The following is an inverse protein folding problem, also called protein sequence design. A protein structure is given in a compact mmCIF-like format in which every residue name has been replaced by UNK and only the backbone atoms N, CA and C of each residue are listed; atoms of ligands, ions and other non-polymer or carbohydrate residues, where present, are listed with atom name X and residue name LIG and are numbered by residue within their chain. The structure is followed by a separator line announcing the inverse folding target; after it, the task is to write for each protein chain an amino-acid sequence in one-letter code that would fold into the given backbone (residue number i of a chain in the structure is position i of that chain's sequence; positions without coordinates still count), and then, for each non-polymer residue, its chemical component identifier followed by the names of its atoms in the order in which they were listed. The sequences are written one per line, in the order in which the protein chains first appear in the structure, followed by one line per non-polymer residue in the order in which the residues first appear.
data_IF_582260606152
#
_entry.id   IF_582260606152
#
_cell.length_a   1.000
_cell.length_b   1.000
_cell.length_c   1.000
_cell.angle_alpha   90.00
_cell.angle_beta   90.00
_cell.angle_gamma   90.00
#
_symmetry.space_group_name_H-M   'P 1'
#
loop_
_entity.id
_entity.type
_entity.pdbx_description
1 polymer ?
#
# COMPACT_ATOMS: atom_id res chain seq x y z
N UNK A 1 -6.31 -13.06 16.17
CA UNK A 1 -6.84 -14.73 16.20
C UNK A 1 -7.76 -15.06 16.53
N UNK A 2 -7.70 -15.50 18.01
CA UNK A 2 -9.02 -15.81 18.55
C UNK A 2 -10.24 -15.27 17.74
N UNK A 3 -10.76 -13.85 17.65
CA UNK A 3 -11.66 -13.26 17.28
C UNK A 3 -12.43 -13.96 15.53
N UNK A 4 -11.21 -13.92 14.81
CA UNK A 4 -11.27 -14.49 13.64
C UNK A 4 -11.24 -16.05 13.42
N UNK A 5 -10.90 -16.87 14.75
CA UNK A 5 -11.68 -18.29 14.53
C UNK A 5 -12.86 -18.79 14.58
N UNK A 6 -13.72 -17.44 14.73
CA UNK A 6 -15.39 -17.26 14.87
C UNK A 6 -15.81 -17.95 13.29
N UNK A 7 -16.49 -19.19 12.85
CA UNK A 7 -17.17 -19.11 12.24
C UNK A 7 -17.24 -17.68 10.77
N UNK A 8 -17.31 -17.91 9.74
CA UNK A 8 -17.23 -17.44 8.80
C UNK A 8 -18.65 -16.11 8.16
N UNK A 9 -19.62 -16.63 9.25
CA UNK A 9 -20.86 -16.12 9.26
C UNK A 9 -20.87 -14.77 10.41
N UNK A 10 -19.91 -14.68 11.22
CA UNK A 10 -20.07 -13.76 11.99
C UNK A 10 -18.29 -12.59 11.99
N UNK A 11 -18.31 -12.83 10.70
CA UNK A 11 -16.92 -11.74 10.32
C UNK A 11 -16.87 -10.51 10.76
N UNK A 12 -17.68 -9.80 10.46
CA UNK A 12 -18.09 -8.26 10.27
C UNK A 12 -18.41 -8.10 12.37
N UNK A 13 -19.48 -8.72 12.53
CA UNK A 13 -19.21 -8.97 14.23
C UNK A 13 -17.78 -9.06 15.22
N UNK A 14 -17.20 -9.64 14.13
CA UNK A 14 -15.92 -10.12 14.92
C UNK A 14 -14.99 -9.07 14.70
N UNK A 15 -14.85 -8.26 13.72
CA UNK A 15 -14.36 -7.27 13.41
C UNK A 15 -14.63 -5.66 13.96
N UNK A 16 -16.16 -5.78 14.20
CA UNK A 16 -15.95 -4.65 15.37
C UNK A 16 -16.07 -5.01 16.63
N UNK A 17 -16.23 -6.19 17.01
CA UNK A 17 -15.49 -6.21 18.30
C UNK A 17 -13.98 -6.26 18.57
N UNK A 18 -13.38 -6.62 17.50
CA UNK A 18 -11.90 -6.42 17.56
C UNK A 18 -11.60 -4.90 17.62
N UNK A 19 -12.12 -4.30 16.90
CA UNK A 19 -12.13 -2.67 16.62
C UNK A 19 -12.09 -1.99 18.03
N UNK A 20 -13.98 -2.37 18.70
CA UNK A 20 -14.07 -2.09 20.38
C UNK A 20 -13.09 -2.10 21.02
N UNK A 21 -11.91 -3.22 21.20
CA UNK A 21 -11.64 -3.55 22.43
C UNK A 21 -9.85 -2.98 21.95
N UNK A 22 -9.55 -2.63 20.61
CA UNK A 22 -8.15 -2.02 20.58
C UNK A 22 -7.84 -0.86 20.55
N UNK A 23 -9.38 -0.10 19.96
CA UNK A 23 -9.04 1.52 19.80
C UNK A 23 -10.13 1.98 20.95
N UNK A 24 -11.09 1.26 21.27
CA UNK A 24 -12.10 2.43 22.15
C UNK A 24 -11.09 2.88 23.69
N UNK A 25 -10.47 2.10 24.16
CA UNK A 25 -9.76 2.01 25.55
C UNK A 25 -8.41 3.31 24.89
N UNK A 26 -7.62 3.25 24.17
CA UNK A 26 -6.59 4.33 23.61
C UNK A 26 -7.47 5.30 23.36
N UNK A 27 -8.37 5.58 22.49
CA UNK A 27 -8.75 6.39 22.24
C UNK A 27 -9.93 7.49 23.13
N UNK A 28 -10.59 6.78 23.86
CA UNK A 28 -11.37 7.12 25.26
C UNK A 28 -10.67 8.12 26.14
N UNK A 29 -8.63 7.55 26.35
CA UNK A 29 -7.68 8.32 26.98
C UNK A 29 -6.96 9.27 26.65
N UNK A 30 -7.07 9.19 24.98
CA UNK A 30 -6.43 10.40 24.16
C UNK A 30 -7.90 11.96 24.06
N UNK A 31 -8.84 11.15 24.37
CA UNK A 31 -10.56 11.96 24.18
C UNK A 31 -10.19 13.38 25.58
N UNK A 32 -9.63 12.67 26.40
CA UNK A 32 -9.55 13.23 27.66
C UNK A 32 -8.37 13.94 28.01
N UNK A 33 -7.27 14.27 27.19
CA UNK A 33 -6.08 15.36 26.99
C UNK A 33 -6.39 16.60 26.58
N UNK A 34 -7.35 16.72 25.87
CA UNK A 34 -7.48 18.07 25.36
C UNK A 34 -8.31 18.82 26.69
N UNK A 35 -9.57 18.36 27.33
CA UNK A 35 -10.49 18.73 28.13
C UNK A 35 -9.65 18.78 29.25
N UNK A 36 -8.46 17.88 29.82
CA UNK A 36 -7.69 18.17 30.76
C UNK A 36 -6.56 19.46 30.63
N UNK A 37 -6.11 19.72 29.58
CA UNK A 37 -5.23 20.50 29.08
C UNK A 37 -6.18 21.88 29.25
N UNK A 38 -7.16 21.90 29.07
CA UNK A 38 -7.97 23.56 28.97
C UNK A 38 -8.07 23.62 30.43
N UNK A 39 -8.46 22.53 31.25
CA UNK A 39 -8.72 22.73 32.83
C UNK A 39 -7.41 23.22 33.68
N UNK A 40 -6.40 22.89 33.08
CA UNK A 40 -5.06 23.00 33.81
C UNK A 40 -4.32 24.25 33.22
N UNK A 41 -5.02 24.50 32.52
CA UNK A 41 -4.15 25.53 31.61
C UNK A 41 -4.87 27.08 31.77
N UNK A 42 -6.46 27.41 32.04
CA UNK A 42 -7.05 28.50 32.49
C UNK A 42 -6.96 28.74 33.59
N UNK A 43 -6.53 29.82 33.78
CA UNK A 43 -6.58 30.76 35.30
C UNK A 43 -7.61 31.59 35.56
N UNK A 44 -8.23 32.05 34.36
CA UNK A 44 -9.47 33.09 34.63
C UNK A 44 -10.35 33.00 33.37
N UNK A 45 -11.48 33.19 33.86
CA UNK A 45 -12.69 32.88 32.53
C UNK A 45 -12.74 33.91 31.37
N UNK A 46 -12.30 34.67 31.44
CA UNK A 46 -12.09 36.01 30.29
C UNK A 46 -10.71 35.18 29.27
N UNK A 47 -9.66 34.74 29.69
CA UNK A 47 -8.94 33.97 29.06
C UNK A 47 -9.23 32.67 28.17
N UNK A 48 -10.47 32.30 28.90
CA UNK A 48 -10.86 30.50 28.44
C UNK A 48 -10.89 30.45 26.51
N UNK A 49 -11.63 31.88 25.98
CA UNK A 49 -11.72 31.16 24.74
C UNK A 49 -10.43 31.39 23.73
N UNK A 50 -8.78 32.48 24.35
CA UNK A 50 -8.07 32.30 23.98
C UNK A 50 -7.07 31.12 24.22
N UNK A 51 -7.32 30.27 25.47
CA UNK A 51 -6.51 29.04 26.02
C UNK A 51 -7.16 27.85 25.24
N UNK A 52 -8.38 27.84 24.75
CA UNK A 52 -9.30 26.96 24.11
C UNK A 52 -9.06 26.86 22.19
N UNK A 53 -8.75 28.23 21.96
CA UNK A 53 -8.45 27.88 20.68
C UNK A 53 -7.16 27.67 20.35
N UNK A 54 -6.07 28.33 21.04
CA UNK A 54 -4.61 27.87 20.89
C UNK A 54 -4.43 26.71 21.01
N UNK A 55 -5.08 25.84 22.19
CA UNK A 55 -5.09 24.32 22.03
C UNK A 55 -5.59 23.31 21.19
N UNK A 56 -6.78 24.03 20.14
CA UNK A 56 -7.20 23.75 19.60
C UNK A 56 -6.36 23.76 17.86
N UNK A 57 -5.57 24.62 18.13
CA UNK A 57 -4.73 25.06 16.81
C UNK A 57 -3.49 24.09 17.00
N UNK A 58 -3.10 23.80 18.12
CA UNK A 58 -2.01 22.85 18.22
C UNK A 58 -2.30 21.35 18.05
N UNK A 59 -3.68 21.36 18.42
CA UNK A 59 -4.84 19.52 18.21
C UNK A 59 -4.80 19.62 16.28
N UNK A 60 -4.79 20.64 15.60
CA UNK A 60 -4.81 20.51 14.35
C UNK A 60 -3.34 20.51 13.69
N UNK A 61 -2.87 21.10 14.30
CA UNK A 61 -1.37 20.66 13.34
C UNK A 61 -1.15 19.41 13.83
N UNK A 62 -0.99 18.82 15.08
CA UNK A 62 -0.71 17.77 15.61
C UNK A 62 -1.36 16.51 14.89
N UNK A 63 -2.63 16.71 14.80
CA UNK A 63 -2.95 15.75 13.45
C UNK A 63 -2.91 15.79 12.49
N UNK A 64 -2.84 16.73 11.90
CA UNK A 64 -1.85 17.19 10.48
C UNK A 64 -0.97 16.28 10.32
N UNK A 65 0.09 16.70 11.35
CA UNK A 65 1.55 15.49 11.17
C UNK A 65 1.56 14.57 11.60
N UNK A 66 0.56 14.01 12.65
CA UNK A 66 0.41 12.80 13.39
C UNK A 66 -0.49 11.70 11.62
N UNK A 67 -0.98 12.14 11.08
CA UNK A 67 -1.46 11.86 9.80
C UNK A 67 -0.34 11.66 8.72
N UNK A 68 0.58 12.79 8.46
CA UNK A 68 1.28 12.36 6.98
C UNK A 68 2.61 11.75 7.44
N UNK A 69 3.24 12.45 8.54
CA UNK A 69 4.61 11.12 8.99
C UNK A 69 4.15 9.99 8.51
N UNK A 70 3.25 9.22 9.31
CA UNK A 70 3.16 7.67 9.75
C UNK A 70 2.75 7.12 8.32
N UNK A 71 2.03 7.91 7.51
CA UNK A 71 1.58 7.21 5.85
C UNK A 71 3.06 7.46 5.02
N UNK A 72 3.47 8.23 5.08
CA UNK A 72 3.99 8.72 3.61
C UNK A 72 5.71 8.51 4.16
N UNK A 73 5.69 8.57 5.44
CA UNK A 73 7.24 8.46 5.86
C UNK A 73 8.15 7.00 6.84
N UNK A 74 7.40 7.49 7.95
CA UNK A 74 7.29 6.20 8.83
C UNK A 74 6.98 4.69 8.39
N UNK A 75 5.97 4.23 8.10
CA UNK A 75 5.56 3.07 7.26
C UNK A 75 6.18 2.47 6.39
N UNK A 76 6.32 3.78 5.14
CA UNK A 76 7.23 3.18 4.08
C UNK A 76 8.86 2.72 4.64
N UNK A 77 9.00 3.24 5.46
CA UNK A 77 10.75 3.14 5.83
C UNK A 77 11.06 1.90 6.68
N UNK A 78 10.06 1.56 7.58
CA UNK A 78 10.11 0.92 9.18
C UNK A 78 9.02 -0.11 9.00
N UNK A 79 8.31 0.32 8.40
CA UNK A 79 6.93 -0.84 8.62
C UNK A 79 5.69 -0.03 9.73
N UNK A 80 4.61 -1.00 9.91
CA UNK A 80 3.42 -0.33 10.28
C UNK A 80 4.02 -0.56 12.11
N UNK A 81 4.35 -1.67 12.45
CA UNK A 81 4.89 -2.44 13.83
C UNK A 81 5.88 -1.63 14.49
N UNK A 82 7.22 -1.04 13.71
CA UNK A 82 7.91 -0.22 14.00
C UNK A 82 7.47 1.11 14.19
N UNK A 83 6.70 1.97 13.75
CA UNK A 83 5.83 3.17 13.43
C UNK A 83 4.71 3.20 14.70
N UNK A 84 4.39 2.35 15.02
CA UNK A 84 3.53 2.26 16.37
C UNK A 84 4.69 2.39 17.68
N UNK A 85 5.22 1.80 17.41
CA UNK A 85 6.31 1.96 18.99
C UNK A 85 7.58 2.65 18.63
N UNK A 86 7.66 3.74 17.83
CA UNK A 86 8.01 5.29 17.81
C UNK A 86 7.20 6.22 18.67
N UNK A 87 5.83 5.98 18.02
CA UNK A 87 4.96 7.19 18.56
C UNK A 87 4.78 6.58 19.83
N UNK A 88 4.50 5.14 20.86
CA UNK A 88 4.25 5.05 21.55
C UNK A 88 5.71 5.57 22.31
N UNK A 89 7.22 5.62 21.98
CA UNK A 89 7.76 5.91 22.85
C UNK A 89 8.15 7.39 22.97
N UNK A 90 7.43 8.33 21.70
CA UNK A 90 7.08 9.77 22.33
C UNK A 90 6.08 9.73 23.14
N UNK A 91 5.39 9.27 23.11
CA UNK A 91 4.06 9.57 23.89
C UNK A 91 4.75 9.38 25.49
N UNK A 92 5.46 7.97 25.62
CA UNK A 92 6.00 7.71 26.92
C UNK A 92 6.82 8.96 27.50
N UNK A 93 7.84 9.57 26.21
CA UNK A 93 9.08 10.51 26.48
C UNK A 93 8.32 11.48 27.57
N UNK A 94 7.31 11.83 26.56
CA UNK A 94 6.15 13.34 26.68
C UNK A 94 5.66 12.94 28.68
N UNK A 95 5.62 11.42 28.90
CA UNK A 95 4.16 11.33 30.30
C UNK A 95 5.40 11.06 31.13
N UNK A 96 7.09 10.68 31.05
CA UNK A 96 7.86 10.96 31.92
C UNK A 96 8.33 12.15 32.37
N UNK A 97 8.71 13.20 30.92
CA UNK A 97 9.07 14.23 31.41
C UNK A 97 7.83 15.22 32.39
N UNK A 98 6.43 15.05 32.19
CA UNK A 98 5.27 15.19 32.56
C UNK A 98 5.47 14.77 34.16
N UNK A 99 5.60 13.75 34.76
CA UNK A 99 5.89 13.24 36.08
C UNK A 99 7.02 13.36 36.56
N UNK A 100 8.28 14.14 35.81
CA UNK A 100 9.40 14.45 36.63
C UNK A 100 9.10 15.93 36.75
N UNK A 101 8.25 16.64 35.92
CA UNK A 101 8.03 17.74 36.47
C UNK A 101 7.18 17.91 37.46
N UNK A 102 6.16 16.67 37.33
CA UNK A 102 5.20 17.31 38.68
C UNK A 102 5.71 16.44 40.17
N UNK A 103 7.32 16.18 40.25
CA UNK A 103 7.33 15.59 41.59
C UNK A 103 6.92 14.28 41.98
N UNK A 104 6.25 14.15 41.08
CA UNK A 104 5.21 12.66 41.09
C UNK A 104 5.75 11.42 40.42
N UNK A 105 5.33 9.90 41.22
CA UNK A 105 4.46 9.22 40.57
C UNK A 105 5.90 7.94 40.31
N UNK A 106 7.01 8.06 40.72
CA UNK A 106 8.27 7.32 40.48
C UNK A 106 7.98 5.53 40.16
N UNK A 107 7.17 5.13 40.64
CA UNK A 107 6.51 4.15 40.57
C UNK A 107 5.81 3.62 39.04
N UNK A 108 4.96 4.78 39.16
CA UNK A 108 4.19 4.85 37.47
C UNK A 108 5.65 5.25 36.44
N UNK A 109 6.32 5.76 36.24
CA UNK A 109 7.30 5.91 35.47
C UNK A 109 8.16 4.62 35.41
N UNK A 110 8.43 4.28 36.49
CA UNK A 110 9.14 2.68 36.32
C UNK A 110 8.46 1.51 35.29
N UNK A 111 6.49 1.61 35.89
CA UNK A 111 5.70 0.54 35.30
C UNK A 111 5.83 1.23 33.91
N UNK A 112 5.63 2.07 33.51
CA UNK A 112 5.29 2.62 32.12
C UNK A 112 6.37 2.34 30.87
N UNK A 113 7.78 2.67 31.58
CA UNK A 113 9.32 2.09 31.15
C UNK A 113 8.89 0.67 30.60
N UNK A 114 8.56 -0.26 31.66
CA UNK A 114 8.68 -1.82 32.14
C UNK A 114 7.31 -2.36 30.77
N UNK A 115 6.40 -1.56 31.16
CA UNK A 115 5.29 -1.68 30.00
C UNK A 115 5.73 -1.63 28.35
N UNK A 116 6.21 -0.12 28.05
CA UNK A 116 6.86 -0.07 26.83
C UNK A 116 8.08 -1.07 26.25
N UNK A 117 8.75 -1.63 27.12
CA UNK A 117 9.72 -2.58 27.11
C UNK A 117 9.19 -3.80 26.69
N UNK A 118 8.27 -4.47 27.04
CA UNK A 118 7.29 -5.65 27.01
C UNK A 118 6.58 -5.27 25.51
N UNK A 119 6.43 -4.14 25.56
CA UNK A 119 5.59 -4.01 24.31
C UNK A 119 6.55 -3.51 22.96
N UNK A 120 8.23 -3.34 23.25
CA UNK A 120 8.99 -3.61 22.25
C UNK A 120 9.49 -4.92 21.66
N UNK A 121 9.38 -5.79 23.14
CA UNK A 121 9.98 -6.93 23.00
C UNK A 121 8.68 -8.45 22.58
N UNK A 122 7.65 -8.04 22.37
CA UNK A 122 6.50 -8.66 22.11
C UNK A 122 5.99 -8.01 20.90
N UNK A 123 5.74 -6.36 20.61
CA UNK A 123 5.23 -5.54 19.19
C UNK A 123 6.44 -5.21 18.40
N UNK A 124 7.36 -5.71 18.73
CA UNK A 124 8.16 -5.93 17.26
C UNK A 124 8.27 -7.11 16.37
N UNK A 125 7.78 -7.01 15.52
CA UNK A 125 7.55 -8.14 14.24
C UNK A 125 8.43 -7.32 13.09
N UNK A 126 9.11 -8.44 12.34
CA UNK A 126 9.41 -8.24 11.15
C UNK A 126 8.51 -8.63 9.80
N UNK A 127 7.68 -9.43 10.50
CA UNK A 127 6.51 -9.87 9.63
C UNK A 127 5.16 -9.60 10.77
N UNK A 128 3.96 -9.09 9.71
CA UNK A 128 2.88 -8.89 9.78
C UNK A 128 1.67 -10.10 9.58
N UNK A 129 2.20 -10.85 8.59
CA UNK A 129 1.31 -12.12 8.38
C UNK A 129 1.85 -13.40 8.94
N UNK A 130 2.64 -13.48 10.11
CA UNK A 130 3.22 -14.23 11.17
C UNK A 130 2.15 -15.96 11.23
N UNK A 131 1.10 -15.58 10.50
CA UNK A 131 0.48 -17.20 10.66
C UNK A 131 0.78 -17.75 9.18
N UNK A 132 1.25 -16.62 8.01
CA UNK A 132 2.03 -17.44 6.91
C UNK A 132 3.71 -17.86 6.83
N UNK A 133 3.59 -18.98 6.64
CA UNK A 133 4.90 -20.04 7.00
C UNK A 133 5.42 -19.88 5.15
N UNK A 134 5.20 -19.69 4.33
CA UNK A 134 5.58 -19.56 3.22
C UNK A 134 6.03 -18.43 2.38
N UNK A 135 6.22 -17.02 2.89
CA UNK A 135 6.54 -16.09 2.72
C UNK A 135 7.56 -15.87 2.04
N UNK A 136 8.21 -15.65 0.79
CA UNK A 136 9.67 -15.14 0.52
C UNK A 136 10.40 -13.78 0.62
N UNK A 137 8.78 -12.86 0.48
CA UNK A 137 9.05 -11.42 1.06
C UNK A 137 8.15 -10.63 1.64
N UNK A 138 7.98 -10.14 2.67
CA UNK A 138 6.95 -9.04 3.20
C UNK A 138 7.33 -7.84 3.18
N UNK A 139 6.49 -6.94 2.76
CA UNK A 139 7.09 -5.39 3.16
C UNK A 139 5.87 -4.27 3.10
N UNK A 140 5.75 -3.30 3.32
CA UNK A 140 4.90 -2.16 2.91
C UNK A 140 5.73 -1.07 2.25
N UNK A 141 4.44 -0.42 1.44
CA UNK A 141 4.88 0.90 0.75
C UNK A 141 3.89 2.01 1.00
N UNK A 142 3.83 2.99 0.09
CA UNK A 142 2.91 4.00 0.61
C UNK A 142 1.70 3.56 -0.02
N UNK A 143 1.81 2.27 -1.30
CA UNK A 143 0.68 2.65 -2.09
C UNK A 143 0.17 1.02 -1.17
N UNK A 144 0.90 -0.02 -0.78
CA UNK A 144 0.61 -1.28 -0.71
C UNK A 144 1.40 -2.11 0.70
N UNK A 145 0.59 -3.24 1.16
CA UNK A 145 1.23 -4.11 1.59
C UNK A 145 1.61 -5.27 0.67
N UNK A 146 2.70 -5.69 1.08
CA UNK A 146 3.15 -6.27 0.06
C UNK A 146 3.36 -8.31 0.21
N UNK A 147 3.28 -8.65 -0.70
CA UNK A 147 3.56 -10.49 -0.53
C UNK A 147 4.28 -11.02 -1.67
N UNK A 148 5.52 -11.93 -1.56
CA UNK A 148 5.80 -12.41 -2.50
C UNK A 148 5.86 -13.96 -1.86
N UNK A 149 5.12 -15.02 -2.64
CA UNK A 149 4.70 -16.13 -2.29
C UNK A 149 5.86 -17.03 -3.28
N UNK A 150 6.50 -17.72 -3.13
CA UNK A 150 7.28 -18.83 -4.24
C UNK A 150 7.46 -20.20 -3.54
N UNK A 151 7.06 -21.17 -5.17
CA UNK A 151 7.18 -22.30 -5.06
C UNK A 151 8.07 -22.57 -6.05
N UNK A 152 7.74 -24.10 -6.05
CA UNK A 152 8.88 -25.29 -7.24
C UNK A 152 8.16 -24.08 -8.89
N UNK A 153 6.65 -23.84 -9.07
CA UNK A 153 6.75 -23.68 -10.51
C UNK A 153 5.93 -22.41 -10.83
N UNK A 154 6.19 -21.52 -9.36
CA UNK A 154 5.73 -19.94 -9.57
C UNK A 154 6.17 -19.13 -8.40
N UNK A 155 6.15 -17.96 -9.05
CA UNK A 155 6.18 -16.81 -8.37
C UNK A 155 4.87 -15.81 -7.81
N UNK A 156 4.59 -15.36 -6.66
CA UNK A 156 3.42 -14.77 -6.94
C UNK A 156 3.28 -13.88 -6.20
N UNK A 157 2.92 -12.85 -6.44
CA UNK A 157 2.09 -11.12 -6.24
C UNK A 157 1.20 -11.28 -4.85
N UNK A 158 1.07 -10.73 -3.80
CA UNK A 158 -0.26 -10.18 -3.61
C UNK A 158 0.09 -9.10 -2.54
N UNK A 159 -1.01 -7.88 -3.06
CA UNK A 159 -0.92 -6.59 -2.46
C UNK A 159 -1.80 -6.49 -1.42
N UNK A 160 -2.44 -8.02 -0.80
CA UNK A 160 -3.61 -7.82 0.43
C UNK A 160 -3.20 -8.81 0.87
N UNK A 161 -3.43 -8.80 2.52
CA UNK A 161 -3.18 -9.69 3.28
C UNK A 161 -4.44 -11.17 2.95
N UNK A 162 -5.34 -10.84 2.53
CA UNK A 162 -6.28 -11.60 2.60
C UNK A 162 -7.12 -11.98 0.99
N UNK A 163 -6.86 -11.48 0.11
CA UNK A 163 -7.67 -11.04 -1.41
C UNK A 163 -6.54 -11.43 -2.64
N UNK A 164 -6.17 -12.48 -2.68
CA UNK A 164 -6.08 -12.90 -4.35
C UNK A 164 -4.45 -12.37 -4.77
N UNK A 165 -4.36 -13.19 -5.67
CA UNK A 165 -2.48 -13.17 -6.30
C UNK A 165 -2.93 -12.07 -7.66
N UNK A 166 -2.22 -11.16 -7.18
CA UNK A 166 -1.97 -9.91 -8.25
C UNK A 166 -1.10 -9.71 -9.44
N UNK A 167 -0.58 -10.66 -9.44
CA UNK A 167 0.53 -11.34 -10.38
C UNK A 167 0.58 -12.66 -10.07
N UNK A 168 1.45 -13.36 -11.63
CA UNK A 168 2.20 -14.73 -11.54
C UNK A 168 3.16 -14.84 -12.18
N UNK A 169 4.00 -15.26 -11.96
CA UNK A 169 5.59 -15.61 -13.14
C UNK A 169 5.30 -17.07 -13.18
N UNK A 170 5.23 -17.81 -14.11
CA UNK A 170 5.70 -18.71 -14.15
C UNK A 170 7.30 -19.42 -14.98
N UNK A 171 7.38 -20.04 -13.65
CA UNK A 171 9.46 -21.00 -13.48
C UNK A 171 9.34 -21.67 -14.71
N UNK A 172 8.38 -22.38 -15.18
CA UNK A 172 8.37 -23.27 -16.69
C UNK A 172 8.04 -22.47 -17.54
N UNK A 173 7.84 -23.07 -18.76
CA UNK A 173 7.97 -22.67 -19.86
C UNK A 173 5.87 -22.97 -20.70
N UNK A 174 5.13 -22.10 -19.24
CA UNK A 174 3.73 -22.39 -19.20
C UNK A 174 3.47 -20.81 -19.13
N UNK A 175 1.82 -20.70 -19.68
CA UNK A 175 1.11 -19.51 -19.27
C UNK A 175 0.53 -19.47 -18.09
N UNK A 176 0.03 -18.31 -17.90
CA UNK A 176 -0.23 -18.34 -16.35
C UNK A 176 -1.62 -18.76 -15.65
N UNK A 177 -2.37 -18.91 -16.44
CA UNK A 177 -4.18 -19.07 -16.66
C UNK A 177 -4.53 -17.70 -16.25
N UNK A 178 -4.07 -16.72 -16.64
CA UNK A 178 -4.24 -14.94 -15.84
C UNK A 178 -4.74 -14.71 -17.39
N UNK A 179 -5.75 -13.38 -16.69
CA UNK A 179 -6.41 -12.60 -17.82
C UNK A 179 -5.07 -11.74 -18.74
N UNK A 180 -4.27 -11.50 -18.41
CA UNK A 180 -2.81 -10.99 -19.07
C UNK A 180 -2.37 -12.37 -20.81
N UNK A 181 -2.55 -13.44 -20.13
CA UNK A 181 -2.28 -14.37 -20.89
C UNK A 181 -2.88 -14.46 -22.34
N UNK A 182 -4.73 -14.21 -22.38
CA UNK A 182 -5.29 -13.28 -22.76
C UNK A 182 -5.31 -11.90 -23.81
N UNK A 183 -4.58 -11.23 -22.84
CA UNK A 183 -4.29 -9.52 -23.44
C UNK A 183 -3.28 -9.47 -24.54
N UNK A 184 -2.40 -10.95 -24.54
CA UNK A 184 -1.15 -11.21 -25.31
C UNK A 184 -2.01 -11.35 -26.90
N UNK A 185 -3.11 -11.34 -27.27
CA UNK A 185 -3.49 -11.49 -28.91
C UNK A 185 -3.38 -10.35 -29.18
N UNK A 186 -3.78 -9.00 -28.65
CA UNK A 186 -4.00 -7.62 -28.89
C UNK A 186 -2.64 -7.21 -29.94
N UNK A 187 -1.64 -7.64 -29.71
CA UNK A 187 -0.36 -7.59 -31.11
C UNK A 187 -0.28 -7.92 -32.22
N UNK A 188 -1.51 -9.01 -32.35
CA UNK A 188 -1.78 -10.01 -33.23
C UNK A 188 -2.87 -9.57 -33.96
N UNK A 189 -3.78 -8.47 -33.87
CA UNK A 189 -4.50 -8.01 -34.06
C UNK A 189 -4.08 -7.06 -34.81
N UNK A 190 -3.08 -6.72 -34.98
CA UNK A 190 -2.09 -5.79 -36.15
C UNK A 190 -1.51 -5.83 -37.13
N UNK A 191 -2.43 -5.73 -38.23
CA UNK A 191 -2.19 -6.95 -39.42
C UNK A 191 -0.97 -6.31 -40.27
N UNK A 192 -0.37 -4.72 -40.12
CA UNK A 192 0.23 -4.09 -41.01
C UNK A 192 1.58 -3.75 -40.38
N UNK A 193 1.92 -3.88 -39.18
CA UNK A 193 3.36 -4.00 -38.40
C UNK A 193 3.67 -5.51 -37.99
N UNK A 194 5.30 -5.62 -37.99
CA UNK A 194 5.82 -6.94 -37.37
C UNK A 194 5.70 -6.62 -36.29
N UNK A 195 5.35 -7.93 -35.56
CA UNK A 195 5.25 -7.72 -34.09
C UNK A 195 6.35 -6.97 -33.05
N UNK A 196 7.70 -7.57 -33.46
CA UNK A 196 8.79 -7.12 -33.16
C UNK A 196 9.00 -5.74 -33.30
N UNK A 197 8.75 -5.21 -34.04
CA UNK A 197 8.71 -3.56 -34.07
C UNK A 197 7.54 -2.71 -33.42
N UNK A 198 6.96 -3.34 -32.82
CA UNK A 198 5.82 -2.73 -32.14
C UNK A 198 5.99 -2.18 -30.74
N UNK A 199 5.64 -0.76 -30.61
CA UNK A 199 5.88 -0.15 -29.07
C UNK A 199 4.49 -0.32 -28.61
N UNK A 200 4.91 -0.89 -26.85
CA UNK A 200 4.03 -1.57 -26.29
C UNK A 200 4.19 -0.84 -24.75
N UNK A 201 3.01 -0.12 -24.57
CA UNK A 201 3.05 0.59 -23.35
C UNK A 201 2.12 -0.06 -22.03
N UNK A 202 1.96 -0.08 -20.93
CA UNK A 202 1.31 -0.88 -20.07
C UNK A 202 1.61 -0.26 -18.49
N UNK A 203 0.40 0.67 -18.11
CA UNK A 203 -0.21 1.43 -17.18
C UNK A 203 -0.30 0.89 -16.22
N UNK A 204 0.33 0.06 -14.95
CA UNK A 204 0.25 -1.00 -14.05
C UNK A 204 1.11 -2.11 -14.32
N UNK A 205 2.56 -1.78 -14.26
CA UNK A 205 3.22 -2.65 -14.93
C UNK A 205 2.88 -4.19 -14.04
N UNK A 206 3.30 -3.77 -12.44
CA UNK A 206 2.98 -4.64 -11.60
C UNK A 206 4.25 -5.56 -11.65
N UNK A 207 4.03 -7.01 -11.35
CA UNK A 207 5.56 -7.64 -11.75
C UNK A 207 5.92 -8.00 -13.18
N UNK A 208 5.32 -6.89 -13.82
CA UNK A 208 5.84 -7.10 -15.47
C UNK A 208 5.74 -8.41 -16.39
N UNK A 209 5.11 -9.17 -16.00
CA UNK A 209 4.65 -11.09 -16.32
C UNK A 209 4.40 -10.82 -17.51
N UNK A 210 3.35 -9.45 -17.97
CA UNK A 210 2.85 -9.30 -19.28
C UNK A 210 3.72 -8.96 -20.09
N UNK A 211 4.62 -8.04 -19.94
CA UNK A 211 6.13 -7.64 -20.45
C UNK A 211 7.01 -8.52 -20.88
N UNK A 212 7.20 -9.68 -20.25
CA UNK A 212 8.48 -10.69 -19.87
C UNK A 212 7.38 -12.08 -20.66
N UNK A 213 6.25 -12.38 -20.96
CA UNK A 213 5.35 -13.10 -21.87
C UNK A 213 5.32 -12.74 -23.11
N UNK A 214 4.86 -11.18 -23.63
CA UNK A 214 5.09 -11.10 -24.57
C UNK A 214 6.38 -10.35 -25.54
N UNK A 215 7.73 -10.85 -24.62
CA UNK A 215 9.11 -10.97 -25.39
C UNK A 215 9.16 -12.12 -25.46
N UNK A 216 8.89 -13.24 -24.48
CA UNK A 216 9.24 -14.56 -24.50
C UNK A 216 8.47 -15.18 -26.05
N UNK A 217 7.25 -14.87 -26.25
CA UNK A 217 6.23 -15.53 -27.23
C UNK A 217 6.45 -14.82 -28.67
N UNK A 218 6.66 -13.69 -28.84
CA UNK A 218 6.68 -12.37 -30.02
C UNK A 218 8.66 -11.46 -30.46
N UNK A 219 9.85 -12.48 -29.61
CA UNK A 219 10.50 -11.58 -29.64
C UNK A 219 10.61 -10.12 -28.87
N UNK A 220 12.27 -10.00 -29.26
CA UNK A 220 12.20 -8.59 -28.92
C UNK A 220 11.09 -7.26 -29.37
N UNK A 221 9.94 -7.35 -28.54
CA UNK A 221 9.43 -6.09 -28.82
C UNK A 221 9.82 -4.92 -27.80
N UNK A 222 9.41 -3.43 -28.48
CA UNK A 222 9.85 -2.68 -27.52
C UNK A 222 8.66 -2.74 -26.74
N UNK A 223 8.93 -2.48 -25.23
CA UNK A 223 7.61 -3.07 -23.94
C UNK A 223 8.52 -1.89 -23.23
N UNK A 224 7.12 -1.01 -22.68
CA UNK A 224 7.51 -0.18 -21.45
C UNK A 224 6.53 0.05 -20.88
N UNK A 225 7.02 0.36 -19.41
CA UNK A 225 5.88 0.23 -18.13
C UNK A 225 5.63 1.55 -17.74
N UNK A 226 4.47 1.75 -16.88
CA UNK A 226 4.31 3.15 -15.75
C UNK A 226 3.94 2.00 -14.30
N UNK A 227 4.56 2.66 -13.64
CA UNK A 227 4.06 1.27 -11.97
C UNK A 227 4.30 2.87 -11.07
N UNK A 228 3.29 2.71 -10.16
CA UNK A 228 3.31 3.75 -9.42
C UNK A 228 3.79 3.38 -7.71
N UNK A 229 3.88 2.09 -7.64
CA UNK A 229 4.62 1.61 -6.54
C UNK A 229 6.27 1.17 -7.09
N UNK A 230 7.37 1.62 -6.90
CA UNK A 230 9.04 1.70 -6.74
C UNK A 230 9.19 0.15 -6.41
N UNK A 231 8.29 -0.36 -4.93
CA UNK A 231 8.96 -1.58 -4.43
C UNK A 231 8.09 -2.56 -5.23
N UNK A 232 6.82 -2.68 -6.35
CA UNK A 232 6.56 -3.52 -7.15
C UNK A 232 7.83 -3.80 -7.98
N UNK A 233 8.19 -2.62 -8.81
CA UNK A 233 9.11 -2.72 -9.56
C UNK A 233 10.80 -2.92 -9.63
N UNK A 234 10.78 -3.08 -8.28
CA UNK A 234 12.05 -3.78 -7.34
C UNK A 234 11.88 -5.27 -7.40
N UNK A 235 10.79 -5.90 -7.19
CA UNK A 235 10.44 -6.72 -6.78
C UNK A 235 10.05 -7.78 -8.01
N UNK A 236 9.78 -6.78 -8.65
CA UNK A 236 9.29 -7.71 -10.16
C UNK A 236 10.95 -8.18 -11.09
N UNK A 237 11.66 -7.07 -10.59
CA UNK A 237 13.22 -7.59 -10.85
C UNK A 237 13.57 -8.39 -10.40
N UNK A 238 13.68 -8.60 -8.99
CA UNK A 238 14.37 -9.58 -8.09
C UNK A 238 13.80 -10.72 -8.01
N UNK A 239 12.50 -11.13 -8.18
CA UNK A 239 11.72 -12.11 -7.90
C UNK A 239 11.25 -12.69 -9.18
N UNK A 240 10.58 -11.57 -9.87
CA UNK A 240 9.67 -12.45 -11.71
C UNK A 240 10.35 -12.22 -12.69
N UNK A 241 12.09 -12.08 -12.78
CA UNK A 241 12.30 -12.38 -13.77
C UNK A 241 12.15 -10.88 -14.78
N UNK A 242 11.65 -9.99 -14.30
CA UNK A 242 11.57 -8.61 -15.40
C UNK A 242 13.26 -8.04 -15.48
N UNK A 243 13.38 -8.10 -17.06
CA UNK A 243 14.26 -7.77 -17.46
C UNK A 243 14.73 -6.16 -17.31
N UNK A 244 16.17 -6.01 -16.81
CA UNK A 244 16.69 -4.66 -16.62
C UNK A 244 16.51 -3.65 -17.81
N UNK A 245 16.73 -4.30 -19.20
CA UNK A 245 16.55 -3.47 -20.30
C UNK A 245 15.14 -3.26 -20.46
N UNK A 246 14.00 -3.73 -19.39
CA UNK A 246 12.57 -3.35 -20.05
C UNK A 246 12.67 -2.07 -19.01
N UNK A 247 12.21 -0.62 -19.74
CA UNK A 247 11.93 0.39 -19.21
C UNK A 247 10.74 0.80 -18.46
N UNK A 248 10.95 1.13 -16.71
CA UNK A 248 9.79 0.84 -15.81
C UNK A 248 10.08 2.32 -15.37
N UNK A 249 9.02 3.53 -15.86
CA UNK A 249 8.61 4.49 -15.18
C UNK A 249 8.29 4.50 -13.75
N UNK A 250 8.36 4.71 -12.91
CA UNK A 250 7.97 5.19 -11.40
C UNK A 250 7.02 6.45 -11.37
N UNK A 251 5.67 6.35 -11.87
CA UNK A 251 4.93 7.99 -12.04
C UNK A 251 3.52 6.86 -12.10
N UNK A 252 2.75 7.99 -11.89
CA UNK A 252 0.80 7.72 -12.27
C UNK A 252 0.45 7.80 -13.82
N UNK A 253 -0.29 6.86 -14.08
CA UNK A 253 -0.07 6.21 -14.82
C UNK A 253 -0.78 7.42 -16.32
N UNK A 254 -1.98 7.69 -15.73
CA UNK A 254 -2.50 8.93 -16.46
C UNK A 254 -1.73 10.18 -16.10
N UNK A 255 -1.19 10.95 -15.61
CA UNK A 255 -0.50 11.55 -15.54
C UNK A 255 0.82 11.78 -16.78
N UNK A 256 1.31 9.93 -16.67
CA UNK A 256 2.38 9.71 -17.78
C UNK A 256 2.03 10.12 -19.09
N UNK A 257 0.20 9.54 -19.05
CA UNK A 257 0.17 9.87 -20.58
C UNK A 257 -0.08 11.31 -20.76
N UNK A 258 -0.80 11.74 -19.93
CA UNK A 258 -1.24 13.34 -20.57
C UNK A 258 0.57 13.96 -20.60
N UNK A 259 1.90 13.34 -19.96
CA UNK A 259 2.78 14.29 -20.45
C UNK A 259 3.70 13.85 -21.92
N UNK A 260 3.24 13.03 -22.25
CA UNK A 260 3.89 11.93 -23.37
C UNK A 260 2.77 12.22 -24.92
N UNK A 261 4.02 12.47 -25.51
CA UNK A 261 3.93 12.82 -26.74
C UNK A 261 3.79 11.25 -28.14
N UNK A 262 4.46 10.26 -27.34
CA UNK A 262 4.56 9.14 -28.00
C UNK A 262 3.25 7.99 -28.00
N UNK A 263 2.90 7.76 -29.20
CA UNK A 263 2.02 6.78 -29.77
C UNK A 263 2.84 5.20 -29.61
N UNK A 264 1.44 4.20 -29.27
CA UNK A 264 1.80 3.17 -28.82
C UNK A 264 0.87 2.54 -29.79
N UNK A 265 1.72 1.37 -30.58
CA UNK A 265 0.89 0.28 -31.36
C UNK A 265 -0.36 -0.07 -30.03
N UNK A 266 -0.04 -0.66 -29.26
CA UNK A 266 -0.29 -0.94 -28.13
C UNK A 266 -0.52 -0.20 -26.65
N UNK A 267 -1.52 0.09 -26.10
CA UNK A 267 -1.56 0.32 -24.41
C UNK A 267 -2.24 -0.76 -23.79
N UNK A 268 -1.97 -1.74 -22.44
CA UNK A 268 -2.50 -2.44 -21.73
C UNK A 268 -2.50 -1.54 -20.68
N UNK A 269 -3.99 -1.12 -20.01
CA UNK A 269 -4.03 -0.93 -19.10
C UNK A 269 -5.00 -1.73 -17.59
N UNK A 270 -3.60 -2.00 -16.44
CA UNK A 270 -4.04 -2.91 -15.66
C UNK A 270 -3.63 -2.23 -14.31
N UNK A 271 -3.59 -1.13 -14.33
CA UNK A 271 -3.53 -0.52 -12.90
C UNK A 271 -4.61 -0.18 -12.05
N UNK A 272 -5.13 -1.49 -11.22
CA UNK A 272 -6.17 -1.57 -10.57
C UNK A 272 -5.93 -2.10 -9.18
N UNK A 273 -6.72 -1.45 -8.34
CA UNK A 273 -6.20 -1.75 -6.83
C UNK A 273 -7.29 -2.57 -6.61
N UNK A 274 -7.06 -4.46 -6.07
CA UNK A 274 -8.17 -5.40 -5.88
C UNK A 274 -9.06 -5.39 -7.01
N UNK A 275 -9.75 -4.78 -6.65
CA UNK A 275 -11.59 -4.96 -6.71
C UNK A 275 -11.69 -3.79 -7.34
N UNK A 276 -11.03 -2.16 -7.46
CA UNK A 276 -11.35 -0.91 -7.46
C UNK A 276 -10.52 -0.97 -8.71
N UNK A 277 -10.77 0.19 -9.60
CA UNK A 277 -10.05 0.65 -10.52
C UNK A 277 -10.15 2.51 -10.08
N UNK A 278 -9.19 2.73 -9.99
CA UNK A 278 -8.74 4.07 -9.59
C UNK A 278 -9.66 5.47 -10.71
N UNK A 279 -10.17 5.86 -9.85
CA UNK A 279 -11.59 6.79 -10.51
C UNK A 279 -10.76 7.62 -11.80
N UNK A 280 -9.39 7.90 -11.67
CA UNK A 280 -8.68 8.91 -13.00
C UNK A 280 -8.20 7.98 -14.04
N UNK A 281 -9.09 6.76 -14.03
CA UNK A 281 -8.12 5.97 -14.92
C UNK A 281 -9.26 5.15 -15.29
N UNK A 282 -11.05 5.56 -14.79
CA UNK A 282 -11.85 5.40 -15.41
C UNK A 282 -13.10 5.98 -15.92
N UNK A 283 -12.67 7.24 -16.23
CA UNK A 283 -13.07 8.35 -16.49
C UNK A 283 -13.18 8.72 -18.58
N UNK A 284 -14.30 8.88 -18.93
CA UNK A 284 -14.37 9.20 -20.94
C UNK A 284 -13.02 9.65 -21.13
N UNK A 285 -12.61 10.82 -19.92
CA UNK A 285 -11.57 11.63 -20.84
C UNK A 285 -9.88 11.04 -20.37
N UNK A 286 -9.82 9.89 -19.61
CA UNK A 286 -8.40 8.97 -19.98
C UNK A 286 -8.86 7.82 -20.82
N UNK A 287 -9.72 7.14 -21.39
CA UNK A 287 -9.95 6.64 -22.55
C UNK A 287 -9.87 7.27 -23.78
N UNK A 288 -10.49 8.91 -23.84
CA UNK A 288 -9.77 9.30 -24.75
C UNK A 288 -9.06 9.29 -25.17
N UNK A 289 -7.41 9.78 -24.26
CA UNK A 289 -6.60 9.89 -24.17
C UNK A 289 -5.52 8.62 -24.89
N UNK A 290 -6.21 7.68 -23.83
CA UNK A 290 -5.75 6.32 -24.30
C UNK A 290 -5.53 6.23 -25.89
N UNK A 291 -7.01 6.34 -26.54
CA UNK A 291 -7.32 6.19 -27.67
C UNK A 291 -7.00 7.20 -28.93
N UNK A 292 -6.28 8.42 -28.06
CA UNK A 292 -5.90 9.03 -28.90
C UNK A 292 -3.82 9.07 -28.95
N UNK A 293 -3.39 8.20 -28.15
CA UNK A 293 -2.05 8.00 -28.01
C UNK A 293 -1.96 6.31 -28.66
N UNK A 294 -2.80 5.61 -29.09
CA UNK A 294 -2.52 4.45 -29.09
C UNK A 294 -3.57 3.79 -30.31
N UNK A 295 -3.44 2.78 -31.14
CA UNK A 295 -3.42 1.79 -32.27
C UNK A 295 -4.88 1.07 -31.78
N UNK A 296 -4.40 0.37 -30.80
CA UNK A 296 -5.04 -0.81 -29.65
C UNK A 296 -4.96 -0.31 -28.50
N UNK A 297 -5.57 -0.69 -27.79
CA UNK A 297 -5.58 -0.28 -26.33
C UNK A 297 -7.17 -1.61 -25.38
N UNK A 298 -6.27 -1.92 -24.82
CA UNK A 298 -6.88 -3.10 -23.64
C UNK A 298 -6.91 -2.74 -22.26
N UNK A 299 -8.19 -2.91 -21.76
CA UNK A 299 -8.40 -2.76 -20.36
C UNK A 299 -8.87 -3.92 -19.83
N UNK A 300 -8.74 -4.34 -18.26
CA UNK A 300 -9.00 -5.57 -17.84
C UNK A 300 -10.63 -5.58 -18.12
N UNK A 301 -11.33 -6.50 -18.70
CA UNK A 301 -12.76 -6.29 -18.22
C UNK A 301 -12.71 -6.86 -16.83
N UNK A 302 -14.47 -5.68 -17.14
CA UNK A 302 -14.66 -5.25 -15.27
C UNK A 302 -14.63 -7.14 -14.86
N UNK A 303 -13.81 -7.39 -13.78
CA UNK A 303 -14.12 -8.78 -13.34
C UNK A 303 -15.96 -9.05 -13.10
N UNK A 304 -16.40 -10.31 -13.77
CA UNK A 304 -17.44 -10.74 -13.92
C UNK A 304 -17.96 -11.18 -12.08
N UNK A 305 -18.53 -10.16 -11.17
CA UNK A 305 -19.37 -10.44 -10.26
C UNK A 305 -19.31 -11.77 -9.66
N UNK A 306 -18.94 -11.92 -8.56
CA UNK A 306 -18.75 -13.05 -8.21
C UNK A 306 -19.94 -14.13 -7.87
#
# INVERSE_FOLDING_TARGET
LLIFAVNNNFLIIAAFAACMVIFVFPLFLLGTVTPSLVKYSVDNLDDNGKTVGTLGAFNTIGSIIGTFIPTFVTIPAVGTSVTFLIFAGILLALSIVYFINAHTGKKKIVASILIFALCCGFGYSDSFAFWENNLTYEGESVYNYLQVYENQDKVSLSTNVLFGVQSVYMKQDELTGMYYDYAMAAPLMLKDKEISDMDVLILGMGTGTYATQCRKYFGDMNVEGVEIDEKITKLSRQYFSLSEDVPVTTYDGRAFLNASDKKYDVIMVDAYQDITIPFQMSSVEFFTLVKELSLIHISEPTRPEP
#
